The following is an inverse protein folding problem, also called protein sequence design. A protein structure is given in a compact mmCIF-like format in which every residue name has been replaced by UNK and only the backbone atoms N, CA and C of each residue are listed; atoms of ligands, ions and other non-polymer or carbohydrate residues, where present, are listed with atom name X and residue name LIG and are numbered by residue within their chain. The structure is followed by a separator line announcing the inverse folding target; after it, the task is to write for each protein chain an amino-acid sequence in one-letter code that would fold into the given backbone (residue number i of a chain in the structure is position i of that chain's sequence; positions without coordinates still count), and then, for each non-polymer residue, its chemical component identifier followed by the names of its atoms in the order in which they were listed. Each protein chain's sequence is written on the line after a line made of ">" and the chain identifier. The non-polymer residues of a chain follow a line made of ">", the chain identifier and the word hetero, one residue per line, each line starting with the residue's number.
data_IF_449086208219
#
_entry.id   IF_449086208219
#
_cell.length_a   1.000
_cell.length_b   1.000
_cell.length_c   1.000
_cell.angle_alpha   90.00
_cell.angle_beta   90.00
_cell.angle_gamma   90.00
#
_symmetry.space_group_name_H-M   'P 1'
#
loop_
_entity.id
_entity.type
_entity.pdbx_description
1 polymer ?
#
# COMPACT_ATOMS: atom_id res chain seq x y z
N UNK A 1 22.15 8.86 -25.07
CA UNK A 1 21.42 7.65 -24.49
C UNK A 1 20.73 8.38 -23.87
N UNK A 2 19.30 8.33 -24.72
CA UNK A 2 18.19 8.30 -23.37
C UNK A 2 18.05 7.37 -22.60
N UNK A 3 18.21 7.73 -21.00
CA UNK A 3 17.86 6.68 -20.03
C UNK A 3 16.57 6.19 -20.19
N UNK A 4 16.61 4.93 -19.99
CA UNK A 4 15.59 3.83 -20.01
C UNK A 4 14.27 4.47 -18.99
N UNK A 5 15.04 4.80 -17.61
CA UNK A 5 14.29 5.55 -17.17
C UNK A 5 12.95 6.64 -17.25
N UNK A 6 13.66 7.83 -17.70
CA UNK A 6 12.55 8.67 -18.23
C UNK A 6 11.49 8.61 -18.92
N UNK A 7 11.15 7.64 -20.08
CA UNK A 7 10.29 7.52 -20.20
C UNK A 7 9.14 6.66 -19.05
N UNK A 8 9.87 5.58 -18.57
CA UNK A 8 9.05 4.97 -17.31
C UNK A 8 8.36 6.40 -16.08
N UNK A 9 8.96 6.98 -15.81
CA UNK A 9 8.90 8.02 -15.19
C UNK A 9 7.95 8.70 -15.58
N UNK A 10 7.52 9.49 -17.10
CA UNK A 10 6.38 10.33 -17.67
C UNK A 10 5.25 9.18 -17.87
N UNK A 11 5.51 8.12 -17.70
CA UNK A 11 4.40 7.20 -17.85
C UNK A 11 3.74 6.74 -16.68
N UNK A 12 4.07 6.57 -15.27
CA UNK A 12 3.90 7.11 -14.08
C UNK A 12 3.28 7.74 -13.60
N UNK A 13 3.65 9.18 -13.77
CA UNK A 13 3.65 10.70 -13.97
C UNK A 13 2.16 10.64 -14.41
N UNK A 14 1.73 10.36 -15.52
CA UNK A 14 0.61 10.99 -16.18
C UNK A 14 -0.73 9.54 -16.08
N UNK A 15 -0.12 8.54 -16.26
CA UNK A 15 -1.13 7.00 -16.29
C UNK A 15 -1.65 7.18 -13.88
N UNK A 16 -0.28 6.68 -13.73
CA UNK A 16 0.15 6.23 -12.15
C UNK A 16 -0.55 7.44 -11.75
N UNK A 17 -0.27 8.64 -11.37
CA UNK A 17 -1.23 10.09 -10.74
C UNK A 17 -2.10 10.42 -11.25
N UNK A 18 -2.86 10.28 -12.71
CA UNK A 18 -3.99 10.68 -12.97
C UNK A 18 -4.61 9.53 -12.42
N UNK A 19 -4.61 7.94 -12.56
CA UNK A 19 -5.87 7.40 -12.15
C UNK A 19 -5.67 7.28 -10.63
N UNK A 20 -4.56 7.39 -10.05
CA UNK A 20 -4.06 7.68 -8.56
C UNK A 20 -5.37 8.92 -8.11
N UNK A 21 -4.75 9.95 -8.87
CA UNK A 21 -5.91 11.06 -8.54
C UNK A 21 -7.46 10.77 -8.53
N UNK A 22 -7.63 10.21 -9.53
CA UNK A 22 -8.78 9.47 -9.87
C UNK A 22 -9.44 8.66 -8.91
N UNK A 23 -8.83 8.09 -7.99
CA UNK A 23 -9.35 6.85 -7.06
C UNK A 23 -9.22 7.49 -5.88
N UNK A 24 -8.46 8.23 -5.36
CA UNK A 24 -8.24 9.60 -4.22
C UNK A 24 -9.69 9.76 -4.05
N UNK A 25 -9.88 10.70 -5.13
CA UNK A 25 -11.18 11.91 -5.27
C UNK A 25 -12.41 11.53 -4.22
N UNK A 26 -12.77 9.96 -5.28
CA UNK A 26 -14.19 9.49 -4.03
C UNK A 26 -14.21 9.51 -2.75
N UNK A 27 -13.24 8.79 -2.21
CA UNK A 27 -12.88 8.65 -0.84
C UNK A 27 -12.93 9.92 0.14
N UNK A 28 -11.78 11.17 -0.76
CA UNK A 28 -11.77 12.65 0.09
C UNK A 28 -13.12 13.36 -0.24
N UNK A 29 -13.88 13.20 -1.19
CA UNK A 29 -15.16 13.89 -1.30
C UNK A 29 -16.41 13.19 -0.09
N UNK A 30 -16.10 12.18 -0.50
CA UNK A 30 -17.06 11.41 0.72
C UNK A 30 -16.81 12.08 1.98
N UNK A 31 -15.52 12.25 2.50
CA UNK A 31 -15.19 12.06 4.05
C UNK A 31 -15.16 13.67 4.06
N UNK A 32 -14.94 14.65 3.06
CA UNK A 32 -15.08 15.92 2.97
C UNK A 32 -16.21 16.28 3.02
N UNK A 33 -17.46 15.87 2.41
CA UNK A 33 -19.24 15.50 2.53
C UNK A 33 -19.27 15.43 3.79
N UNK A 34 -18.65 14.41 4.74
CA UNK A 34 -19.38 14.00 6.30
C UNK A 34 -19.21 14.49 7.05
N UNK A 35 -17.31 15.40 7.14
CA UNK A 35 -16.99 15.74 7.87
C UNK A 35 -17.33 17.24 7.96
N UNK A 36 -18.06 18.12 7.22
CA UNK A 36 -18.17 18.95 7.08
C UNK A 36 -20.16 19.12 7.78
N UNK A 37 -20.63 18.15 7.29
CA UNK A 37 -22.54 17.77 7.87
C UNK A 37 -21.80 17.36 9.51
N UNK A 38 -21.00 17.27 9.91
CA UNK A 38 -20.41 16.69 11.18
C UNK A 38 -20.08 17.94 12.30
N UNK A 39 -19.54 19.47 11.30
CA UNK A 39 -19.19 20.32 11.90
C UNK A 39 -17.79 20.44 11.95
N UNK A 40 -16.47 19.23 11.65
CA UNK A 40 -15.42 18.86 11.52
C UNK A 40 -14.83 19.01 10.95
N UNK A 41 -13.84 19.94 11.14
CA UNK A 41 -12.75 20.39 9.81
C UNK A 41 -11.56 18.96 9.62
N UNK A 42 -12.11 18.48 8.99
CA UNK A 42 -11.07 17.46 9.06
C UNK A 42 -9.78 17.77 8.32
N UNK A 43 -8.84 17.04 8.90
CA UNK A 43 -6.94 17.48 9.02
C UNK A 43 -6.81 16.78 7.55
N UNK A 44 -6.16 17.97 6.49
CA UNK A 44 -6.11 17.87 5.26
C UNK A 44 -4.98 16.31 5.22
N UNK A 45 -3.91 16.00 5.85
CA UNK A 45 -3.39 15.01 5.76
C UNK A 45 -4.12 13.56 6.04
N UNK A 46 -5.52 13.51 6.89
CA UNK A 46 -6.18 12.55 6.85
C UNK A 46 -6.45 12.23 5.19
N UNK A 47 -7.11 13.17 4.54
CA UNK A 47 -7.60 13.27 3.28
C UNK A 47 -6.49 12.80 2.36
N UNK A 48 -5.39 12.95 2.37
CA UNK A 48 -3.97 12.54 1.53
C UNK A 48 -3.90 11.18 2.41
N UNK A 49 -3.79 11.08 3.21
CA UNK A 49 -3.17 9.39 3.88
C UNK A 49 -4.72 8.40 3.04
N UNK A 50 -5.84 9.13 3.02
CA UNK A 50 -7.04 8.22 2.47
C UNK A 50 -7.11 8.43 0.81
N UNK A 51 -6.73 9.04 0.68
CA UNK A 51 -6.34 9.43 -1.05
C UNK A 51 -5.51 8.42 -1.42
N UNK A 52 -4.41 8.27 -1.17
CA UNK A 52 -3.05 7.55 -0.95
C UNK A 52 -3.48 5.98 -0.27
N UNK A 53 -4.36 5.76 0.26
CA UNK A 53 -4.66 4.49 0.77
C UNK A 53 -5.41 3.95 -0.58
N UNK A 54 -6.46 4.41 -0.93
CA UNK A 54 -7.33 4.06 -2.38
C UNK A 54 -6.77 3.75 -3.12
N UNK A 55 -5.75 4.65 -3.77
CA UNK A 55 -4.48 4.65 -4.82
C UNK A 55 -3.77 3.48 -5.05
N UNK A 56 -3.48 3.36 -3.69
CA UNK A 56 -2.07 2.08 -3.48
C UNK A 56 -3.34 0.93 -3.31
N UNK A 57 -4.35 0.59 -2.77
CA UNK A 57 -5.61 -0.40 -3.17
C UNK A 57 -5.70 -0.69 -4.69
N UNK A 58 -5.90 0.21 -5.21
CA UNK A 58 -6.33 0.29 -6.82
C UNK A 58 -4.82 -0.05 -7.43
N UNK A 59 -4.40 0.44 -7.28
CA UNK A 59 -2.74 0.43 -8.36
C UNK A 59 -2.06 -0.85 -7.95
N UNK A 60 -1.88 -1.49 -6.52
CA UNK A 60 -1.17 -2.63 -5.71
C UNK A 60 -1.84 -3.62 -6.08
N UNK A 61 -3.60 -4.20 -6.36
CA UNK A 61 -3.99 -4.96 -7.17
C UNK A 61 -3.20 -6.09 -8.06
N UNK A 62 -3.31 -5.30 -9.14
CA UNK A 62 -2.36 -6.24 -10.62
C UNK A 62 -0.76 -6.66 -10.59
N UNK A 63 -0.22 -5.61 -9.63
CA UNK A 63 1.26 -6.32 -9.52
C UNK A 63 1.08 -6.88 -8.80
N UNK A 64 0.89 -7.09 -7.62
CA UNK A 64 0.57 -8.15 -6.48
C UNK A 64 0.03 -9.73 -6.52
N UNK A 65 -1.01 -9.69 -7.92
CA UNK A 65 -1.31 -10.46 -9.14
C UNK A 65 -0.64 -11.11 -9.68
N UNK A 66 0.12 -10.35 -10.29
CA UNK A 66 1.14 -11.09 -11.05
C UNK A 66 2.12 -11.93 -10.55
N UNK A 67 2.77 -11.13 -8.90
CA UNK A 67 3.73 -11.38 -8.79
C UNK A 67 3.45 -12.60 -7.72
N UNK A 68 2.20 -12.64 -7.46
CA UNK A 68 1.65 -14.36 -7.30
C UNK A 68 1.65 -15.26 -8.36
N UNK A 69 1.39 -14.82 -9.62
CA UNK A 69 1.53 -15.79 -10.53
C UNK A 69 2.57 -16.22 -10.67
N UNK A 70 3.98 -15.38 -10.72
CA UNK A 70 5.09 -15.80 -10.62
C UNK A 70 5.77 -16.94 -10.35
N UNK A 71 5.34 -16.58 -8.80
CA UNK A 71 5.51 -17.79 -7.77
C UNK A 71 4.58 -19.02 -7.95
N UNK A 72 3.68 -19.03 -8.40
CA UNK A 72 2.87 -19.93 -9.23
C UNK A 72 3.88 -20.69 -10.10
N UNK A 73 4.11 -20.25 -10.84
CA UNK A 73 4.86 -20.64 -11.60
C UNK A 73 6.31 -21.18 -11.77
N UNK A 74 6.81 -20.15 -11.46
CA UNK A 74 8.46 -20.59 -10.71
C UNK A 74 8.81 -21.46 -9.62
N UNK A 75 7.88 -21.59 -8.77
CA UNK A 75 8.75 -21.57 -7.31
C UNK A 75 7.43 -22.32 -6.97
N UNK A 76 6.15 -22.53 -6.86
CA UNK A 76 5.10 -23.10 -6.43
C UNK A 76 4.96 -22.80 -5.17
N UNK A 77 3.32 -22.17 -5.33
CA UNK A 77 3.26 -21.94 -3.64
C UNK A 77 3.08 -23.14 -2.58
N UNK A 78 3.18 -24.04 -2.43
CA UNK A 78 3.41 -25.15 -1.95
C UNK A 78 4.82 -24.76 -1.21
N UNK A 79 6.17 -24.66 -2.23
CA UNK A 79 7.22 -24.51 -1.70
C UNK A 79 7.54 -23.43 -1.34
N UNK A 80 6.98 -22.09 -1.73
CA UNK A 80 7.09 -20.93 -0.66
C UNK A 80 6.66 -20.63 0.52
N UNK A 81 5.79 -21.82 0.80
CA UNK A 81 5.02 -21.51 2.19
C UNK A 81 6.00 -21.79 2.78
N UNK A 82 6.35 -23.60 2.29
CA UNK A 82 7.76 -24.50 2.97
C UNK A 82 8.62 -23.67 3.57
N UNK A 83 9.35 -23.37 2.58
CA UNK A 83 10.81 -22.54 2.58
C UNK A 83 10.27 -21.13 3.92
N UNK A 84 9.52 -20.62 3.38
CA UNK A 84 9.03 -19.34 4.70
C UNK A 84 8.84 -19.66 6.06
N UNK A 85 8.19 -20.87 6.11
CA UNK A 85 7.88 -21.30 7.45
C UNK A 85 9.24 -22.26 7.78
N UNK A 86 10.27 -22.74 6.86
CA UNK A 86 11.61 -23.43 7.54
C UNK A 86 12.34 -22.14 8.11
N UNK A 87 12.49 -20.86 7.26
CA UNK A 87 13.21 -20.06 7.63
C UNK A 87 12.63 -19.50 8.92
N UNK A 88 11.39 -19.24 8.91
CA UNK A 88 10.92 -18.07 10.15
C UNK A 88 10.91 -19.18 11.49
N UNK A 89 10.27 -20.68 11.26
CA UNK A 89 10.43 -21.77 11.98
C UNK A 89 12.39 -21.48 12.52
N UNK A 90 13.58 -21.75 11.74
CA UNK A 90 14.47 -21.60 12.12
C UNK A 90 14.83 -20.42 13.02
N UNK A 91 14.88 -19.10 12.74
CA UNK A 91 14.73 -17.90 13.27
C UNK A 91 14.21 -18.11 14.60
N UNK A 92 12.85 -18.12 14.92
CA UNK A 92 12.29 -18.52 16.36
C UNK A 92 12.84 -19.60 17.02
N UNK A 93 13.69 -20.56 16.24
CA UNK A 93 13.93 -21.88 16.84
C UNK A 93 15.34 -21.72 17.29
N UNK A 94 16.22 -20.86 16.53
CA UNK A 94 17.56 -20.04 16.97
C UNK A 94 17.08 -19.29 18.07
N UNK A 95 16.38 -17.98 18.00
CA UNK A 95 15.92 -17.23 18.72
C UNK A 95 15.55 -17.89 20.47
N UNK A 96 14.86 -18.89 20.38
CA UNK A 96 14.74 -19.90 21.75
C UNK A 96 15.74 -20.53 21.75
N UNK A 97 16.64 -21.03 21.25
CA UNK A 97 18.24 -21.85 21.48
C UNK A 97 18.77 -20.88 22.02
N UNK A 98 19.44 -19.36 21.90
CA UNK A 98 20.00 -18.51 22.18
C UNK A 98 19.34 -17.82 23.90
N UNK A 99 18.35 -18.48 23.91
CA UNK A 99 17.77 -18.15 25.39
C UNK A 99 18.29 -19.47 26.64
N UNK A 100 18.61 -20.12 25.90
CA UNK A 100 19.63 -21.16 26.54
C UNK A 100 20.97 -21.56 25.91
N UNK A 101 21.49 -20.15 25.94
CA UNK A 101 23.08 -20.12 25.46
C UNK A 101 24.12 -20.87 26.17
N UNK A 102 23.59 -21.24 27.35
CA UNK A 102 24.63 -21.54 28.43
C UNK A 102 24.79 -23.43 28.39
N UNK A 103 23.89 -23.88 27.40
CA UNK A 103 23.53 -25.03 27.05
C UNK A 103 23.92 -24.94 25.52
N UNK A 104 25.07 -25.74 24.92
CA UNK A 104 26.10 -25.88 23.70
C UNK A 104 24.62 -26.89 22.81
N UNK A 105 24.04 -27.33 23.32
CA UNK A 105 23.12 -28.48 22.39
C UNK A 105 21.77 -27.44 21.87
N UNK A 106 21.14 -26.47 22.59
CA UNK A 106 19.47 -26.45 22.44
C UNK A 106 20.46 -25.16 21.46
N UNK A 107 21.56 -24.64 21.34
CA UNK A 107 22.10 -23.40 20.08
C UNK A 107 21.88 -23.75 18.62
N UNK A 108 22.39 -25.58 18.50
CA UNK A 108 22.16 -26.55 17.17
C UNK A 108 20.50 -27.05 17.16
N UNK A 109 20.34 -27.34 18.04
CA UNK A 109 19.17 -28.17 17.90
C UNK A 109 17.91 -27.07 17.51
N UNK A 110 17.67 -25.87 18.54
CA UNK A 110 17.17 -24.81 18.18
C UNK A 110 16.70 -24.66 16.88
N UNK A 111 17.25 -23.92 16.15
CA UNK A 111 17.09 -23.85 14.31
C UNK A 111 16.91 -24.95 14.33
N UNK A 112 16.98 -26.46 14.01
CA UNK A 112 16.81 -27.39 13.21
C UNK A 112 15.38 -27.81 13.17
N UNK A 113 15.22 -28.08 14.82
CA UNK A 113 13.82 -28.43 15.22
C UNK A 113 12.92 -27.47 15.13
N UNK A 114 13.24 -25.65 14.91
CA UNK A 114 12.32 -24.78 14.38
C UNK A 114 12.31 -24.87 13.04
N UNK A 115 13.44 -25.02 12.32
CA UNK A 115 13.00 -25.49 10.58
C UNK A 115 11.99 -26.15 10.63
N UNK A 116 12.12 -27.81 11.00
CA UNK A 116 11.40 -28.98 10.52
C UNK A 116 9.90 -28.62 11.16
N UNK A 117 9.57 -27.76 12.08
CA UNK A 117 8.32 -28.01 12.67
C UNK A 117 7.75 -26.51 11.78
N UNK A 118 8.32 -25.42 11.09
CA UNK A 118 8.01 -24.25 10.53
C UNK A 118 7.92 -24.96 9.08
N UNK A 119 8.74 -25.84 8.72
CA UNK A 119 8.36 -26.42 7.19
C UNK A 119 6.87 -26.97 7.45
N UNK A 120 6.46 -27.90 8.39
CA UNK A 120 5.06 -28.22 8.92
C UNK A 120 3.99 -27.68 9.06
N UNK A 121 4.22 -26.62 9.62
CA UNK A 121 3.41 -25.56 9.59
C UNK A 121 3.23 -24.79 8.03
N UNK A 122 4.27 -24.15 7.50
CA UNK A 122 3.94 -24.29 6.08
C UNK A 122 2.74 -24.77 5.14
N UNK A 123 3.40 -25.89 5.58
CA UNK A 123 2.67 -26.85 4.51
C UNK A 123 1.42 -26.72 5.16
N UNK A 124 0.57 -26.91 6.17
CA UNK A 124 -0.32 -26.74 6.64
C UNK A 124 -1.22 -24.91 6.19
N UNK A 125 -0.69 -23.75 6.14
CA UNK A 125 -0.57 -22.82 5.83
C UNK A 125 -1.36 -22.97 4.24
N UNK A 126 -0.19 -23.42 3.46
CA UNK A 126 -0.82 -23.77 2.29
C UNK A 126 -1.84 -24.48 2.12
N UNK A 127 -1.98 -25.57 2.27
CA UNK A 127 -3.11 -26.89 2.61
C UNK A 127 -4.80 -25.54 2.40
N UNK A 128 -4.70 -24.89 3.60
CA UNK A 128 -5.68 -23.84 4.20
C UNK A 128 -6.43 -22.87 3.10
N UNK A 129 -4.83 -22.36 2.16
CA UNK A 129 -5.17 -21.09 1.13
C UNK A 129 -5.66 -21.75 -0.40
N UNK A 130 -5.43 -23.35 -0.27
CA UNK A 130 -5.16 -24.01 -1.68
C UNK A 130 -6.94 -23.57 -2.84
N UNK A 131 -7.50 -24.08 -1.58
CA UNK A 131 -8.78 -23.73 -1.75
C UNK A 131 -9.33 -22.31 -2.76
N UNK A 132 -8.90 -21.13 -2.52
CA UNK A 132 -9.16 -19.86 -2.47
C UNK A 132 -7.99 -19.04 -3.34
N UNK A 133 -7.20 -20.00 -3.84
CA UNK A 133 -6.03 -19.70 -4.45
C UNK A 133 -5.14 -18.12 -3.99
N UNK A 134 -4.21 -18.53 -3.94
CA UNK A 134 -3.09 -18.39 -3.16
C UNK A 134 -2.64 -17.39 -3.92
N UNK A 135 -2.81 -17.20 -5.18
CA UNK A 135 -2.33 -15.57 -5.89
C UNK A 135 -3.30 -14.38 -5.81
N UNK A 136 -4.73 -14.91 -5.13
CA UNK A 136 -5.80 -14.13 -4.77
C UNK A 136 -5.26 -13.60 -3.98
N UNK A 137 -5.27 -14.50 -2.62
CA UNK A 137 -4.74 -14.75 -1.28
C UNK A 137 -3.71 -13.16 -1.06
N UNK A 138 -2.90 -13.38 -1.81
CA UNK A 138 -1.31 -12.67 -2.18
C UNK A 138 -1.68 -11.32 -2.96
N UNK A 139 -2.47 -11.39 -3.90
CA UNK A 139 -3.05 -10.07 -4.78
C UNK A 139 -3.60 -9.01 -3.19
N UNK A 140 -4.62 -9.73 -2.60
CA UNK A 140 -5.26 -9.19 -1.35
C UNK A 140 -4.47 -8.82 -0.36
N UNK A 141 -3.30 -9.28 0.04
CA UNK A 141 -2.57 -8.85 1.22
C UNK A 141 -1.66 -8.09 0.28
N UNK A 142 -1.48 -7.98 -0.87
CA UNK A 142 -0.04 -6.88 -1.29
C UNK A 142 -1.08 -5.62 -1.96
N UNK A 143 -2.40 -5.81 -1.99
CA UNK A 143 -3.30 -4.17 -2.28
C UNK A 143 -3.24 -3.64 -1.31
N UNK A 144 -3.28 -4.49 -0.07
CA UNK A 144 -3.55 -4.01 1.78
C UNK A 144 -2.23 -2.96 2.22
N UNK A 145 -1.27 -3.97 2.23
CA UNK A 145 0.00 -3.34 2.09
C UNK A 145 0.61 -2.52 1.19
N UNK A 146 0.44 -1.89 0.10
CA UNK A 146 0.18 -1.47 -1.08
C UNK A 146 -0.44 -0.10 -0.47
N UNK A 147 -1.97 -0.33 -0.30
CA UNK A 147 -2.83 0.75 0.85
C UNK A 147 -2.34 1.34 1.71
N UNK A 148 -1.33 0.84 2.71
CA UNK A 148 -0.75 1.13 3.90
C UNK A 148 0.55 2.25 3.52
N UNK A 149 1.23 1.48 2.84
CA UNK A 149 2.58 2.16 2.09
C UNK A 149 1.91 3.80 1.05
N UNK A 150 1.07 3.72 0.58
CA UNK A 150 0.28 4.47 -0.21
C UNK A 150 0.14 5.76 0.70
N UNK A 151 -0.81 5.22 1.87
CA UNK A 151 -1.53 6.40 2.49
C UNK A 151 -0.20 6.96 3.62
N UNK A 152 1.03 6.05 4.18
CA UNK A 152 1.67 7.14 4.62
C UNK A 152 2.78 7.78 4.07
N UNK A 153 2.86 6.94 2.45
CA UNK A 153 3.66 7.83 1.31
C UNK A 153 3.07 9.43 1.34
N UNK A 154 1.77 9.55 1.10
CA UNK A 154 0.63 10.67 1.07
C UNK A 154 0.55 11.34 1.97
N UNK A 155 0.23 10.63 3.07
CA UNK A 155 0.41 11.37 4.76
C UNK A 155 1.74 12.05 4.83
N UNK A 156 2.67 11.20 4.80
CA UNK A 156 4.06 12.11 4.81
C UNK A 156 4.23 13.26 3.95
N UNK A 157 3.92 13.34 2.97
CA UNK A 157 4.29 14.49 1.76
C UNK A 157 2.44 15.43 1.98
N UNK A 158 1.50 15.57 2.71
CA UNK A 158 0.92 16.07 3.19
C UNK A 158 0.85 16.79 4.16
N UNK A 159 1.69 16.46 5.26
CA UNK A 159 2.14 17.59 6.49
C UNK A 159 3.76 17.41 5.89
N UNK A 160 3.98 17.81 4.58
CA UNK A 160 5.40 18.09 4.62
C UNK A 160 5.40 19.86 3.56
N UNK A 161 6.28 20.49 3.70
CA UNK A 161 6.13 22.54 2.89
C UNK A 161 5.85 21.66 1.60
N UNK A 162 5.59 20.65 0.68
CA UNK A 162 4.82 20.20 -0.37
C UNK A 162 3.47 20.29 -0.24
N UNK A 163 3.13 19.54 0.78
CA UNK A 163 2.02 19.48 1.47
C UNK A 163 1.46 21.16 1.37
N UNK A 164 2.16 21.96 2.44
CA UNK A 164 1.36 23.46 2.51
C UNK A 164 1.41 24.15 1.52
N UNK A 165 2.05 24.17 0.44
CA UNK A 165 2.08 24.73 -0.70
C UNK A 165 1.09 24.18 -1.56
N UNK A 166 0.71 23.15 -1.45
CA UNK A 166 -0.30 22.41 -2.24
C UNK A 166 -2.04 22.45 -1.88
N UNK A 167 -2.19 22.91 -0.48
CA UNK A 167 -3.28 23.06 0.05
C UNK A 167 -3.55 24.50 -0.34
N UNK A 168 -2.89 25.22 -0.17
CA UNK A 168 -2.97 26.84 -0.29
C UNK A 168 -4.33 26.80 -1.50
N UNK A 169 -4.32 26.83 -3.06
CA UNK A 169 -5.17 26.41 -3.66
C UNK A 169 -6.22 26.17 -3.33
N UNK A 170 -6.46 24.90 -2.60
CA UNK A 170 -7.56 24.88 -2.09
C UNK A 170 -8.24 25.12 -1.46
N UNK A 171 -7.49 25.76 -0.37
CA UNK A 171 -8.05 26.22 0.52
C UNK A 171 -8.78 27.96 0.39
N UNK A 172 -7.88 28.62 -1.04
CA UNK A 172 -8.09 29.76 -1.40
C UNK A 172 -9.63 29.51 -2.31
N UNK A 173 -9.81 28.60 -2.93
CA UNK A 173 -10.86 27.79 -3.75
C UNK A 173 -12.23 27.95 -2.70
N UNK A 174 -11.93 26.80 -1.44
CA UNK A 174 -13.20 27.14 -0.03
C UNK A 174 -13.45 27.99 0.40
N UNK A 175 -12.71 29.11 0.67
CA UNK A 175 -12.58 30.64 1.13
C UNK A 175 -13.30 30.93 0.03
N UNK A 176 -13.49 31.12 -1.41
CA UNK A 176 -14.03 31.76 -2.68
C UNK A 176 -15.56 31.04 -2.41
N UNK A 177 -15.86 29.80 -2.32
CA UNK A 177 -17.23 29.00 -2.30
C UNK A 177 -17.56 29.62 -1.18
N UNK A 178 -17.24 29.30 0.08
CA UNK A 178 -17.57 30.46 1.02
C UNK A 178 -18.41 31.58 0.67
N UNK A 179 -17.56 32.60 0.88
CA UNK A 179 -17.81 34.07 0.11
C UNK A 179 -19.34 34.18 -1.35
N UNK A 180 -19.40 33.07 -1.40
CA UNK A 180 -20.24 33.04 -2.31
C UNK A 180 -21.41 32.12 -2.24
N UNK A 181 -21.51 32.22 -0.94
CA UNK A 181 -22.40 31.22 -0.25
C UNK A 181 -22.87 30.07 -0.99
N UNK A 182 -21.71 29.10 -1.22
CA UNK A 182 -21.78 27.95 -1.71
C UNK A 182 -22.02 27.06 -0.53
N UNK A 183 -23.36 26.16 -1.32
CA UNK A 183 -23.74 25.04 -0.14
C UNK A 183 -22.42 24.16 0.74
N UNK A 184 -22.58 23.49 2.03
CA UNK A 184 -21.50 23.18 2.23
C UNK A 184 -21.32 21.55 2.07
N UNK A 185 -22.49 21.34 0.93
CA UNK A 185 -22.26 19.90 0.50
C UNK A 185 -20.98 20.22 -0.81
N UNK A 186 -21.24 21.29 -1.30
CA UNK A 186 -20.73 21.54 -2.59
C UNK A 186 -19.14 21.99 -1.80
N UNK A 187 -18.83 22.32 -1.25
CA UNK A 187 -17.58 23.22 -1.16
C UNK A 187 -16.88 22.28 -0.37
N UNK A 188 -17.43 21.06 0.64
CA UNK A 188 -17.00 19.85 1.29
C UNK A 188 -16.90 18.83 0.06
N UNK A 189 -17.34 18.60 -0.86
CA UNK A 189 -16.91 17.80 -1.92
C UNK A 189 -15.56 18.03 -2.38
N UNK A 190 -15.84 19.26 -2.86
CA UNK A 190 -14.41 20.02 -3.69
C UNK A 190 -13.19 20.17 -2.72
N UNK A 191 -13.41 20.66 -1.60
CA UNK A 191 -12.14 20.50 -0.53
C UNK A 191 -11.88 18.94 -0.02
N UNK A 192 -12.67 17.90 0.21
CA UNK A 192 -12.23 16.70 0.35
C UNK A 192 -11.85 15.88 -0.47
N UNK A 193 -12.52 15.94 -2.16
CA UNK A 193 -12.01 15.68 -3.65
C UNK A 193 -10.62 16.11 -3.71
N UNK A 194 -10.25 17.22 -3.47
CA UNK A 194 -9.00 18.22 -3.92
C UNK A 194 -7.76 17.40 -2.89
N UNK A 195 -7.92 17.44 -2.15
CA UNK A 195 -7.28 17.00 -0.51
C UNK A 195 -6.86 15.07 -1.32
N UNK A 196 -8.05 13.84 -1.63
CA UNK A 196 -8.06 12.97 -1.65
C UNK A 196 -7.91 12.98 -3.06
N UNK A 197 -7.40 13.40 -4.46
CA UNK A 197 -6.88 14.10 -5.31
C UNK A 197 -5.52 13.65 -5.57
N UNK A 198 -4.85 14.55 -4.54
CA UNK A 198 -3.23 15.18 -4.26
C UNK A 198 -2.53 13.54 -3.49
N UNK A 199 -3.24 13.00 -2.48
CA UNK A 199 -3.04 12.28 -2.09
C UNK A 199 -2.70 11.08 -2.65
N UNK A 200 -3.83 10.34 -3.66
CA UNK A 200 -4.12 9.43 -4.27
C UNK A 200 -3.16 9.57 -5.54
N UNK A 201 -2.79 11.10 -6.34
CA UNK A 201 -1.97 10.98 -7.18
C UNK A 201 -0.73 10.60 -6.87
N UNK A 202 0.21 11.02 -5.87
CA UNK A 202 1.51 10.74 -5.08
C UNK A 202 1.58 8.92 -4.53
N UNK A 203 0.66 8.57 -4.51
CA UNK A 203 0.49 7.34 -4.02
C UNK A 203 0.56 6.29 -5.44
N UNK A 204 -0.80 7.04 -6.62
CA UNK A 204 -0.41 6.46 -7.52
C UNK A 204 0.66 6.79 -8.16
N UNK A 205 1.39 7.35 -8.16
CA UNK A 205 2.72 7.69 -9.15
C UNK A 205 3.67 6.94 -8.57
N UNK A 206 3.75 6.24 -7.33
CA UNK A 206 5.11 5.87 -6.86
C UNK A 206 4.85 4.12 -6.72
N UNK A 207 3.52 3.93 -6.49
CA UNK A 207 2.81 2.02 -7.14
C UNK A 207 2.95 2.13 -8.37
N UNK A 208 2.76 2.89 -9.19
CA UNK A 208 2.97 2.49 -10.50
C UNK A 208 4.68 2.62 -11.20
N UNK A 209 4.93 3.55 -10.24
CA UNK A 209 6.59 4.09 -10.80
C UNK A 209 7.83 2.12 -10.28
N UNK A 210 7.06 1.58 -9.13
CA UNK A 210 8.07 0.63 -8.48
C UNK A 210 7.26 -0.35 -9.22
N UNK A 211 5.69 -0.79 -9.98
CA UNK A 211 5.62 -1.93 -10.54
C UNK A 211 6.27 -1.74 -12.11
N UNK A 212 6.71 -0.82 -12.42
CA UNK A 212 7.36 -0.50 -14.03
C UNK A 212 8.79 -0.53 -13.80
N UNK A 213 9.30 -0.24 -12.74
CA UNK A 213 10.88 -0.48 -12.29
C UNK A 213 10.90 -2.30 -11.99
N UNK A 214 10.26 -2.49 -11.35
CA UNK A 214 10.14 -4.13 -11.29
C UNK A 214 10.27 -4.89 -12.12
N UNK A 215 9.43 -4.58 -13.25
CA UNK A 215 9.14 -5.11 -14.71
C UNK A 215 7.71 -6.09 -14.38
N UNK A 216 6.86 -5.61 -13.33
CA UNK A 216 5.70 -6.26 -13.34
C UNK A 216 4.41 -5.93 -13.95
N UNK A 217 4.78 -4.44 -14.59
CA UNK A 217 4.05 -3.86 -15.80
C UNK A 217 4.67 -2.96 -16.79
N UNK A 218 4.35 -2.80 -18.14
CA UNK A 218 5.07 -2.59 -19.02
C UNK A 218 4.15 -1.09 -19.23
#
# INVERSE_FOLDING_TARGET
>A
MKSWVQPRLSKSLLVGGSLGALFGTMPGALLGVTGWSAGHVIAWYLLWALGGAAAGIWRGWQPSYRLGMWVRRYVGWERFWVLAGSVSGGLVGGLVGMAFWWALFPIFVGPFAGMRLGAKAGRKIWMAGVFYGWERIGAMAGSVMTAILGAVLAGLAGSSLVGALTNQPAQALADWLIARDASWLITGLVIGGLGGAFGGAISGFFSDLVARLSGLVD
#
